data_IF_093866737238
#
_entry.id   IF_093866737238
#
_cell.length_a   1.000
_cell.length_b   1.000
_cell.length_c   1.000
_cell.angle_alpha   90.00
_cell.angle_beta   90.00
_cell.angle_gamma   90.00
#
_symmetry.space_group_name_H-M   'P 1'
#
loop_
_entity.id
_entity.type
_entity.pdbx_description
1 polymer ?
2 branched ?
3 branched ?
4 non-polymer ?
#
# COMPACT_ATOMS: atom_id res chain seq x y z
N UNK A 7 -23.15 -24.13 -19.21
CA UNK A 7 -22.69 -22.74 -18.90
C UNK A 7 -22.24 -22.67 -17.44
N UNK A 8 -21.04 -23.15 -17.14
CA UNK A 8 -20.58 -23.15 -15.74
C UNK A 8 -19.89 -21.88 -15.22
N UNK A 9 -19.96 -21.72 -13.90
CA UNK A 9 -19.42 -20.55 -13.20
C UNK A 9 -18.10 -20.69 -12.45
N UNK A 10 -17.43 -19.55 -12.32
CA UNK A 10 -16.15 -19.43 -11.61
C UNK A 10 -16.50 -19.17 -10.16
N UNK A 11 -15.93 -19.98 -9.28
CA UNK A 11 -16.21 -19.84 -7.87
C UNK A 11 -15.00 -19.32 -7.11
N UNK A 12 -15.15 -18.14 -6.52
CA UNK A 12 -14.06 -17.51 -5.78
C UNK A 12 -14.35 -17.39 -4.30
N UNK A 13 -13.30 -17.63 -3.51
CA UNK A 13 -13.37 -17.52 -2.05
C UNK A 13 -12.65 -16.22 -1.66
N UNK A 14 -13.34 -15.33 -0.96
CA UNK A 14 -12.71 -14.09 -0.52
C UNK A 14 -12.49 -14.18 0.99
N UNK A 15 -11.24 -14.34 1.40
CA UNK A 15 -10.86 -14.46 2.81
C UNK A 15 -10.29 -13.16 3.39
N UNK A 16 -11.13 -12.37 4.05
CA UNK A 16 -10.69 -11.10 4.62
C UNK A 16 -11.25 -10.92 6.03
N UNK A 17 -10.67 -9.99 6.82
CA UNK A 17 -11.11 -9.71 8.18
C UNK A 17 -12.56 -9.25 8.29
N UNK A 18 -13.21 -9.66 9.37
CA UNK A 18 -14.59 -9.32 9.65
C UNK A 18 -14.61 -7.96 10.34
N UNK A 19 -13.60 -7.75 11.19
CA UNK A 19 -13.43 -6.53 11.96
C UNK A 19 -13.15 -5.36 11.04
N UNK A 20 -14.11 -4.46 10.93
CA UNK A 20 -13.95 -3.30 10.05
C UNK A 20 -12.81 -2.39 10.46
N UNK A 21 -12.19 -2.65 11.60
CA UNK A 21 -11.08 -1.80 12.05
C UNK A 21 -9.89 -1.96 11.12
N UNK A 22 -9.89 -3.01 10.28
CA UNK A 22 -8.81 -3.23 9.32
C UNK A 22 -9.12 -2.47 8.04
N UNK A 23 -8.08 -2.00 7.37
CA UNK A 23 -8.28 -1.26 6.14
C UNK A 23 -8.74 -2.16 5.01
N UNK A 24 -8.55 -3.46 5.18
CA UNK A 24 -8.93 -4.42 4.15
C UNK A 24 -10.03 -5.36 4.63
N UNK A 25 -10.99 -4.84 5.38
CA UNK A 25 -12.08 -5.67 5.89
C UNK A 25 -13.06 -6.02 4.79
N UNK A 26 -13.73 -7.16 4.95
CA UNK A 26 -14.71 -7.64 4.00
C UNK A 26 -15.69 -6.55 3.61
N UNK A 27 -16.13 -5.75 4.57
CA UNK A 27 -17.09 -4.71 4.28
C UNK A 27 -16.56 -3.60 3.39
N UNK A 28 -15.33 -3.16 3.63
CA UNK A 28 -14.77 -2.08 2.83
C UNK A 28 -14.13 -2.54 1.54
N UNK A 29 -13.95 -3.85 1.38
CA UNK A 29 -13.34 -4.40 0.18
C UNK A 29 -14.35 -4.97 -0.82
N UNK A 30 -15.36 -5.66 -0.31
CA UNK A 30 -16.39 -6.27 -1.14
C UNK A 30 -16.97 -5.36 -2.22
N UNK A 31 -17.30 -4.10 -1.87
CA UNK A 31 -17.86 -3.17 -2.86
C UNK A 31 -16.99 -3.12 -4.11
N UNK A 32 -15.69 -2.95 -3.90
CA UNK A 32 -14.73 -2.88 -4.99
C UNK A 32 -14.63 -4.18 -5.77
N UNK A 33 -14.71 -5.32 -5.09
CA UNK A 33 -14.64 -6.60 -5.78
C UNK A 33 -15.86 -6.77 -6.64
N UNK A 34 -17.01 -6.36 -6.11
CA UNK A 34 -18.24 -6.47 -6.87
C UNK A 34 -18.25 -5.50 -8.03
N UNK A 35 -17.68 -4.32 -7.81
CA UNK A 35 -17.59 -3.34 -8.86
C UNK A 35 -16.81 -3.93 -10.05
N UNK A 36 -15.77 -4.69 -9.76
CA UNK A 36 -14.96 -5.30 -10.81
C UNK A 36 -15.73 -6.46 -11.44
N UNK A 37 -16.47 -7.21 -10.62
CA UNK A 37 -17.27 -8.31 -11.14
C UNK A 37 -18.30 -7.77 -12.14
N UNK A 38 -18.97 -6.68 -11.77
CA UNK A 38 -19.97 -6.07 -12.65
C UNK A 38 -19.38 -5.71 -13.99
N UNK A 39 -18.32 -4.91 -13.99
CA UNK A 39 -17.69 -4.49 -15.24
C UNK A 39 -17.16 -5.64 -16.09
N UNK A 40 -16.58 -6.64 -15.44
CA UNK A 40 -16.04 -7.81 -16.13
C UNK A 40 -17.15 -8.59 -16.81
N UNK A 41 -18.32 -8.61 -16.16
CA UNK A 41 -19.50 -9.31 -16.68
C UNK A 41 -20.04 -8.50 -17.88
N UNK A 42 -19.28 -7.50 -18.30
CA UNK A 42 -19.72 -6.64 -19.39
C UNK A 42 -20.84 -5.82 -18.79
N UNK A 50 -13.50 -10.66 -20.57
CA UNK A 50 -14.20 -11.28 -21.70
C UNK A 50 -14.16 -12.81 -21.70
N UNK A 51 -14.62 -13.45 -20.61
CA UNK A 51 -14.61 -14.92 -20.60
C UNK A 51 -15.58 -15.46 -21.66
N UNK A 52 -15.89 -16.77 -21.66
CA UNK A 52 -16.84 -17.26 -22.68
C UNK A 52 -18.24 -16.64 -22.56
N UNK A 53 -19.08 -17.26 -21.75
CA UNK A 53 -20.43 -16.76 -21.51
C UNK A 53 -20.75 -17.18 -20.09
N UNK A 54 -19.74 -17.04 -19.23
CA UNK A 54 -19.83 -17.43 -17.84
C UNK A 54 -20.04 -16.35 -16.76
N UNK A 55 -20.59 -16.80 -15.63
CA UNK A 55 -20.90 -15.97 -14.47
C UNK A 55 -19.93 -16.26 -13.30
N UNK A 56 -19.98 -15.44 -12.25
CA UNK A 56 -19.13 -15.61 -11.07
C UNK A 56 -19.94 -15.99 -9.83
N UNK A 57 -19.29 -16.68 -8.89
CA UNK A 57 -19.91 -17.09 -7.63
C UNK A 57 -18.89 -16.81 -6.51
N UNK A 58 -19.10 -15.73 -5.75
CA UNK A 58 -18.14 -15.35 -4.71
C UNK A 58 -18.57 -15.51 -3.26
N UNK A 59 -17.74 -16.18 -2.46
CA UNK A 59 -18.02 -16.40 -1.04
C UNK A 59 -17.11 -15.57 -0.13
N UNK A 60 -17.67 -14.74 0.74
CA UNK A 60 -16.87 -13.92 1.62
C UNK A 60 -16.76 -14.49 3.03
N UNK A 61 -15.58 -15.01 3.37
CA UNK A 61 -15.34 -15.59 4.68
C UNK A 61 -14.39 -14.76 5.53
N UNK A 62 -14.65 -14.71 6.83
CA UNK A 62 -13.79 -13.98 7.76
C UNK A 62 -12.48 -14.75 7.95
N UNK A 63 -11.36 -14.05 7.78
CA UNK A 63 -10.02 -14.62 7.93
C UNK A 63 -9.55 -14.40 9.36
N UNK A 64 -10.20 -13.45 10.03
CA UNK A 64 -9.88 -13.06 11.40
C UNK A 64 -8.45 -12.60 11.40
N UNK A 65 -7.95 -12.33 10.19
CA UNK A 65 -6.59 -11.89 10.01
C UNK A 65 -5.70 -12.84 10.84
N UNK A 66 -5.95 -14.13 10.68
CA UNK A 66 -5.20 -15.13 11.40
C UNK A 66 -5.45 -16.55 10.92
N UNK A 67 -5.58 -17.47 11.87
CA UNK A 67 -5.81 -18.87 11.56
C UNK A 67 -7.17 -19.17 10.96
N UNK A 68 -8.17 -18.37 11.31
CA UNK A 68 -9.51 -18.59 10.78
C UNK A 68 -9.45 -18.80 9.27
N UNK A 69 -8.72 -17.94 8.56
CA UNK A 69 -8.63 -18.09 7.12
C UNK A 69 -8.38 -19.55 6.71
N UNK A 70 -7.32 -20.16 7.22
CA UNK A 70 -7.03 -21.54 6.85
C UNK A 70 -8.21 -22.45 7.15
N UNK A 71 -8.78 -22.28 8.34
CA UNK A 71 -9.90 -23.07 8.82
C UNK A 71 -11.08 -23.06 7.84
N UNK A 72 -11.56 -21.88 7.50
CA UNK A 72 -12.67 -21.76 6.55
C UNK A 72 -12.34 -22.53 5.28
N UNK A 73 -11.29 -22.12 4.59
CA UNK A 73 -10.88 -22.80 3.36
C UNK A 73 -10.93 -24.31 3.52
N UNK A 74 -10.42 -24.80 4.65
CA UNK A 74 -10.40 -26.23 4.89
C UNK A 74 -11.78 -26.82 5.17
N UNK A 75 -12.50 -26.26 6.14
CA UNK A 75 -13.83 -26.77 6.43
C UNK A 75 -14.69 -26.71 5.17
N UNK A 76 -14.66 -25.55 4.54
CA UNK A 76 -15.39 -25.31 3.29
C UNK A 76 -15.19 -26.48 2.30
N UNK A 77 -13.93 -26.87 2.10
CA UNK A 77 -13.58 -27.95 1.18
C UNK A 77 -14.03 -29.33 1.66
N UNK A 78 -13.75 -29.66 2.92
CA UNK A 78 -14.14 -30.97 3.46
C UNK A 78 -15.66 -31.12 3.48
N UNK A 79 -16.35 -30.02 3.78
CA UNK A 79 -17.81 -30.02 3.85
C UNK A 79 -18.46 -30.06 2.47
N UNK A 80 -17.70 -29.73 1.43
CA UNK A 80 -18.20 -29.75 0.06
C UNK A 80 -17.64 -30.96 -0.67
N UNK A 81 -17.38 -32.02 0.09
CA UNK A 81 -16.87 -33.26 -0.47
C UNK A 81 -15.69 -33.03 -1.43
N UNK A 82 -14.62 -32.42 -0.93
CA UNK A 82 -13.44 -32.17 -1.76
C UNK A 82 -13.54 -31.12 -2.86
N UNK A 83 -14.55 -30.25 -2.79
CA UNK A 83 -14.73 -29.21 -3.80
C UNK A 83 -13.99 -27.92 -3.44
N UNK A 84 -12.90 -27.67 -4.16
CA UNK A 84 -12.07 -26.49 -3.92
C UNK A 84 -12.42 -25.36 -4.88
N UNK A 85 -12.43 -24.10 -4.41
CA UNK A 85 -12.75 -22.95 -5.25
C UNK A 85 -11.84 -22.82 -6.48
N UNK A 86 -12.19 -21.94 -7.40
CA UNK A 86 -11.38 -21.79 -8.62
C UNK A 86 -10.44 -20.60 -8.51
N UNK A 87 -10.65 -19.77 -7.49
CA UNK A 87 -9.85 -18.58 -7.29
C UNK A 87 -9.99 -18.11 -5.85
N UNK A 88 -8.85 -17.88 -5.19
CA UNK A 88 -8.86 -17.39 -3.81
C UNK A 88 -8.33 -15.97 -3.72
N UNK A 89 -9.13 -15.08 -3.14
CA UNK A 89 -8.76 -13.68 -2.96
C UNK A 89 -8.46 -13.46 -1.49
N UNK A 90 -7.20 -13.12 -1.18
CA UNK A 90 -6.82 -12.93 0.21
C UNK A 90 -6.28 -14.27 0.72
N UNK A 91 -5.90 -14.39 2.01
CA UNK A 91 -5.94 -13.35 3.04
C UNK A 91 -4.89 -12.26 2.79
N UNK A 92 -4.89 -11.26 3.66
CA UNK A 92 -3.96 -10.15 3.57
C UNK A 92 -2.86 -10.27 4.62
N UNK A 93 -3.28 -10.53 5.86
CA UNK A 93 -2.37 -10.68 6.99
C UNK A 93 -1.36 -11.76 6.74
N UNK A 94 -0.16 -11.55 7.27
CA UNK A 94 0.93 -12.50 7.10
C UNK A 94 0.59 -13.93 7.46
N UNK A 95 0.39 -14.18 8.75
CA UNK A 95 0.12 -15.53 9.23
C UNK A 95 -1.22 -16.10 8.81
N UNK A 96 -2.05 -15.27 8.20
CA UNK A 96 -3.34 -15.71 7.72
C UNK A 96 -3.16 -16.19 6.27
N UNK A 97 -2.40 -15.43 5.51
CA UNK A 97 -2.16 -15.74 4.11
C UNK A 97 -1.15 -16.84 3.84
N UNK A 98 -0.14 -16.98 4.70
CA UNK A 98 0.87 -17.99 4.46
C UNK A 98 0.30 -19.42 4.30
N UNK A 99 -0.44 -19.91 5.30
CA UNK A 99 -0.99 -21.26 5.17
C UNK A 99 -1.94 -21.46 3.98
N UNK A 100 -2.83 -20.48 3.74
CA UNK A 100 -3.76 -20.54 2.63
C UNK A 100 -2.97 -20.66 1.33
N UNK A 101 -1.93 -19.86 1.19
CA UNK A 101 -1.09 -19.89 0.00
C UNK A 101 -0.36 -21.22 -0.12
N UNK A 102 -0.09 -21.86 1.02
CA UNK A 102 0.59 -23.15 0.99
C UNK A 102 -0.38 -24.19 0.44
N UNK A 103 -1.65 -24.08 0.83
CA UNK A 103 -2.68 -24.98 0.37
C UNK A 103 -2.94 -24.75 -1.12
N UNK A 104 -3.02 -23.48 -1.51
CA UNK A 104 -3.28 -23.14 -2.90
C UNK A 104 -2.28 -23.86 -3.78
N UNK A 105 -1.00 -23.79 -3.41
CA UNK A 105 0.03 -24.45 -4.19
C UNK A 105 -0.19 -25.95 -4.25
N UNK A 106 -0.73 -26.50 -3.17
CA UNK A 106 -1.00 -27.93 -3.06
C UNK A 106 -2.15 -28.37 -3.94
N UNK A 107 -3.23 -27.61 -3.86
CA UNK A 107 -4.43 -27.90 -4.62
C UNK A 107 -4.44 -27.17 -5.94
N UNK A 108 -3.26 -26.91 -6.49
CA UNK A 108 -3.13 -26.18 -7.75
C UNK A 108 -4.20 -25.10 -7.92
N UNK A 109 -4.30 -24.20 -6.95
CA UNK A 109 -5.27 -23.13 -6.99
C UNK A 109 -4.56 -21.79 -7.17
N UNK A 110 -5.21 -20.81 -7.83
CA UNK A 110 -4.55 -19.53 -8.00
C UNK A 110 -4.97 -18.59 -6.87
N UNK A 111 -3.99 -18.08 -6.13
CA UNK A 111 -4.29 -17.17 -5.03
C UNK A 111 -3.79 -15.77 -5.34
N UNK A 112 -4.69 -14.80 -5.29
CA UNK A 112 -4.30 -13.43 -5.55
C UNK A 112 -4.61 -12.59 -4.32
N UNK A 113 -3.61 -11.84 -3.85
CA UNK A 113 -3.82 -11.01 -2.68
C UNK A 113 -3.25 -9.62 -2.81
N UNK A 114 -3.84 -8.68 -2.06
CA UNK A 114 -3.36 -7.30 -2.05
C UNK A 114 -2.57 -7.18 -0.75
N UNK A 115 -2.37 -8.32 -0.10
CA UNK A 115 -1.62 -8.39 1.14
C UNK A 115 -0.37 -9.24 0.96
N UNK A 116 -0.06 -10.08 1.93
CA UNK A 116 1.13 -10.92 1.86
C UNK A 116 2.35 -10.03 1.56
N UNK A 117 2.36 -8.85 2.19
CA UNK A 117 3.41 -7.84 2.04
C UNK A 117 4.80 -8.23 2.58
N UNK A 118 4.81 -9.17 3.53
CA UNK A 118 6.05 -9.65 4.13
C UNK A 118 7.09 -10.03 3.06
N UNK A 119 8.37 -9.86 3.36
CA UNK A 119 9.40 -10.19 2.38
C UNK A 119 9.60 -11.68 2.11
N UNK A 120 9.18 -12.54 3.02
CA UNK A 120 9.36 -13.97 2.78
C UNK A 120 8.53 -14.45 1.60
N UNK A 121 7.40 -13.78 1.39
CA UNK A 121 6.48 -14.09 0.31
C UNK A 121 7.03 -13.84 -1.07
N UNK A 122 8.32 -13.52 -1.20
CA UNK A 122 8.82 -13.27 -2.54
C UNK A 122 9.60 -14.46 -3.02
N UNK A 123 9.71 -15.47 -2.18
CA UNK A 123 10.41 -16.69 -2.55
C UNK A 123 9.32 -17.66 -2.98
N UNK A 124 9.01 -17.65 -4.26
CA UNK A 124 7.95 -18.50 -4.82
C UNK A 124 8.50 -19.72 -5.54
N UNK A 125 9.64 -20.19 -5.07
CA UNK A 125 10.31 -21.35 -5.64
C UNK A 125 9.46 -22.59 -5.40
N UNK A 126 8.46 -22.49 -4.52
CA UNK A 126 7.63 -23.63 -4.24
C UNK A 126 6.33 -23.38 -3.47
N UNK A 127 6.37 -23.44 -2.14
CA UNK A 127 5.17 -23.24 -1.36
C UNK A 127 4.38 -22.00 -1.72
N UNK A 128 5.04 -21.03 -2.35
CA UNK A 128 4.35 -19.79 -2.70
C UNK A 128 4.25 -19.59 -4.20
N UNK A 129 4.50 -20.65 -4.95
CA UNK A 129 4.44 -20.59 -6.40
C UNK A 129 3.08 -20.22 -6.96
N UNK A 130 2.03 -20.41 -6.18
CA UNK A 130 0.69 -20.10 -6.65
C UNK A 130 0.13 -18.80 -6.12
N UNK A 131 1.03 -17.87 -5.81
CA UNK A 131 0.62 -16.59 -5.25
C UNK A 131 1.14 -15.43 -6.08
N UNK A 132 0.31 -14.42 -6.26
CA UNK A 132 0.77 -13.24 -6.97
C UNK A 132 0.22 -12.09 -6.14
N UNK A 133 1.13 -11.15 -5.83
CA UNK A 133 0.79 -10.01 -4.99
C UNK A 133 0.48 -8.83 -5.86
N UNK A 134 -0.77 -8.42 -5.76
CA UNK A 134 -1.30 -7.33 -6.54
C UNK A 134 -0.90 -5.96 -6.00
N UNK A 135 -0.64 -5.88 -4.70
CA UNK A 135 -0.22 -4.62 -4.08
C UNK A 135 1.31 -4.58 -3.92
N UNK A 136 1.90 -3.37 -3.86
CA UNK A 136 3.36 -3.29 -3.70
C UNK A 136 3.76 -3.81 -2.32
N UNK A 137 4.72 -4.73 -2.28
CA UNK A 137 5.17 -5.31 -1.02
C UNK A 137 6.01 -4.30 -0.20
N UNK A 138 6.12 -4.55 1.10
CA UNK A 138 6.91 -3.70 1.98
C UNK A 138 8.25 -3.33 1.32
N UNK A 139 8.96 -4.35 0.84
CA UNK A 139 10.24 -4.11 0.19
C UNK A 139 10.24 -2.97 -0.85
N UNK A 140 9.11 -2.75 -1.51
CA UNK A 140 9.05 -1.72 -2.53
C UNK A 140 9.25 -0.30 -2.03
N UNK A 141 9.02 -0.07 -0.73
CA UNK A 141 9.21 1.27 -0.20
C UNK A 141 10.71 1.57 -0.14
N UNK A 142 11.48 0.56 0.22
CA UNK A 142 12.91 0.71 0.30
C UNK A 142 13.49 1.00 -1.07
N UNK A 143 12.98 0.34 -2.10
CA UNK A 143 13.50 0.55 -3.44
C UNK A 143 13.20 1.97 -3.91
N UNK A 144 12.04 2.46 -3.50
CA UNK A 144 11.63 3.80 -3.88
C UNK A 144 12.51 4.81 -3.15
N UNK A 145 12.55 4.73 -1.82
CA UNK A 145 13.36 5.64 -1.02
C UNK A 145 14.80 5.72 -1.48
N UNK A 146 15.38 4.57 -1.77
CA UNK A 146 16.76 4.51 -2.21
C UNK A 146 16.99 5.31 -3.48
N UNK A 147 16.02 5.25 -4.41
CA UNK A 147 16.15 5.98 -5.67
C UNK A 147 16.03 7.48 -5.43
N UNK A 148 15.22 7.84 -4.44
CA UNK A 148 15.01 9.24 -4.08
C UNK A 148 16.32 9.80 -3.56
N UNK A 149 16.97 9.06 -2.67
CA UNK A 149 18.23 9.50 -2.11
C UNK A 149 19.31 9.57 -3.16
N UNK A 150 19.26 8.70 -4.16
CA UNK A 150 20.28 8.78 -5.20
C UNK A 150 20.08 10.05 -5.98
N UNK A 151 18.82 10.40 -6.21
CA UNK A 151 18.49 11.61 -6.96
C UNK A 151 18.88 12.85 -6.17
N UNK A 152 18.59 12.84 -4.86
CA UNK A 152 18.90 13.96 -3.98
C UNK A 152 20.32 13.88 -3.45
N UNK A 153 21.06 12.88 -3.91
CA UNK A 153 22.43 12.70 -3.48
C UNK A 153 22.57 12.57 -1.96
N UNK A 154 21.51 12.12 -1.27
CA UNK A 154 21.57 11.95 0.18
C UNK A 154 22.17 10.59 0.53
N UNK A 155 22.53 10.39 1.79
CA UNK A 155 23.15 9.13 2.20
C UNK A 155 23.00 8.79 3.68
N UNK A 156 22.29 9.63 4.40
CA UNK A 156 22.07 9.39 5.82
C UNK A 156 20.63 9.77 6.08
N UNK A 157 20.02 9.16 7.08
CA UNK A 157 18.64 9.48 7.40
C UNK A 157 18.16 8.90 8.71
N UNK A 158 17.16 9.54 9.28
CA UNK A 158 16.56 9.09 10.52
C UNK A 158 15.23 8.43 10.14
N UNK A 159 15.03 7.21 10.60
CA UNK A 159 13.82 6.47 10.31
C UNK A 159 12.96 6.49 11.57
N UNK A 160 11.88 7.23 11.53
CA UNK A 160 11.00 7.31 12.68
C UNK A 160 9.70 6.59 12.38
N UNK A 161 9.30 5.67 13.24
CA UNK A 161 8.06 4.92 13.04
C UNK A 161 7.41 4.44 14.32
N UNK A 162 6.09 4.34 14.33
CA UNK A 162 5.40 3.85 15.51
C UNK A 162 5.48 2.33 15.44
N UNK A 163 5.07 1.64 16.50
CA UNK A 163 5.13 0.18 16.48
C UNK A 163 3.97 -0.54 17.13
N UNK A 164 3.24 -1.22 16.26
CA UNK A 164 2.03 -2.00 16.53
C UNK A 164 2.14 -3.08 17.60
N UNK A 165 3.03 -4.04 17.35
CA UNK A 165 3.16 -5.19 18.21
C UNK A 165 1.88 -5.96 17.91
N UNK A 166 1.51 -5.88 16.63
CA UNK A 166 0.35 -6.53 16.01
C UNK A 166 0.83 -6.82 14.60
N UNK A 167 0.35 -6.02 13.64
CA UNK A 167 0.73 -6.16 12.25
C UNK A 167 2.05 -5.44 12.00
N UNK A 168 2.31 -4.38 12.77
CA UNK A 168 3.54 -3.61 12.66
C UNK A 168 3.75 -3.15 11.22
N UNK A 169 2.69 -2.58 10.66
CA UNK A 169 2.77 -2.12 9.28
C UNK A 169 3.90 -1.14 9.08
N UNK A 170 3.98 -0.14 9.97
CA UNK A 170 5.00 0.88 9.90
C UNK A 170 6.38 0.34 10.18
N UNK A 171 6.46 -0.49 11.22
CA UNK A 171 7.73 -1.08 11.57
C UNK A 171 8.37 -1.76 10.36
N UNK A 172 7.60 -2.59 9.66
CA UNK A 172 8.10 -3.30 8.48
C UNK A 172 8.37 -2.41 7.27
N UNK A 173 7.51 -1.42 7.04
CA UNK A 173 7.71 -0.52 5.92
C UNK A 173 9.10 0.09 6.06
N UNK A 174 9.33 0.78 7.19
CA UNK A 174 10.62 1.42 7.42
C UNK A 174 11.82 0.50 7.64
N UNK A 175 11.61 -0.62 8.34
CA UNK A 175 12.72 -1.54 8.53
C UNK A 175 13.12 -2.08 7.15
N UNK A 176 12.16 -2.07 6.22
CA UNK A 176 12.47 -2.53 4.88
C UNK A 176 13.43 -1.54 4.26
N UNK A 177 13.10 -0.26 4.42
CA UNK A 177 13.91 0.87 3.91
C UNK A 177 15.29 0.78 4.54
N UNK A 178 15.28 0.57 5.86
CA UNK A 178 16.49 0.44 6.63
C UNK A 178 17.35 -0.64 6.00
N UNK A 179 16.81 -1.86 6.01
CA UNK A 179 17.48 -3.03 5.48
C UNK A 179 18.06 -2.83 4.08
N UNK A 180 17.44 -1.97 3.28
CA UNK A 180 17.93 -1.70 1.93
C UNK A 180 19.12 -0.76 1.98
N UNK A 181 19.01 0.28 2.81
CA UNK A 181 20.08 1.26 2.96
C UNK A 181 21.35 0.60 3.48
N UNK A 182 21.22 -0.40 4.36
CA UNK A 182 22.38 -1.10 4.90
C UNK A 182 23.21 -1.68 3.77
N UNK A 183 22.57 -2.45 2.91
CA UNK A 183 23.26 -3.08 1.81
C UNK A 183 23.91 -2.05 0.89
N UNK A 184 23.25 -0.92 0.69
CA UNK A 184 23.78 0.11 -0.19
C UNK A 184 24.75 1.08 0.47
N UNK A 185 24.99 0.87 1.77
CA UNK A 185 25.93 1.70 2.48
C UNK A 185 25.43 3.01 3.07
N UNK A 186 24.12 3.25 3.08
CA UNK A 186 23.61 4.48 3.64
C UNK A 186 23.47 4.34 5.16
N UNK A 187 23.92 5.34 5.90
CA UNK A 187 23.86 5.32 7.36
C UNK A 187 22.48 5.79 7.84
N UNK A 188 21.94 5.12 8.85
CA UNK A 188 20.62 5.46 9.38
C UNK A 188 20.49 5.51 10.90
N UNK A 189 19.45 6.18 11.37
CA UNK A 189 19.16 6.31 12.80
C UNK A 189 17.71 5.87 12.97
N UNK A 190 17.48 4.84 13.77
CA UNK A 190 16.12 4.34 13.96
C UNK A 190 15.49 4.83 15.26
N UNK A 191 14.24 5.29 15.19
CA UNK A 191 13.53 5.76 16.37
C UNK A 191 12.16 5.11 16.41
N UNK A 192 12.01 4.13 17.27
CA UNK A 192 10.76 3.39 17.43
C UNK A 192 9.95 3.93 18.62
N UNK A 193 8.65 3.67 18.63
CA UNK A 193 7.79 4.12 19.72
C UNK A 193 6.36 3.73 19.40
N UNK A 194 5.52 3.46 20.39
CA UNK A 194 4.13 3.14 20.05
C UNK A 194 3.19 4.23 20.53
N UNK A 195 2.37 4.71 19.60
CA UNK A 195 1.40 5.78 19.87
C UNK A 195 0.30 5.38 20.84
N UNK A 196 0.28 4.13 21.27
CA UNK A 196 -0.73 3.68 22.22
C UNK A 196 -0.42 4.33 23.57
N UNK A 197 0.85 4.68 23.75
CA UNK A 197 1.32 5.33 24.97
C UNK A 197 1.53 6.82 24.73
N UNK A 198 1.71 7.55 25.83
CA UNK A 198 1.96 8.99 25.77
C UNK A 198 3.20 9.22 24.91
N UNK A 199 3.18 10.29 24.12
CA UNK A 199 4.31 10.57 23.24
C UNK A 199 5.37 11.50 23.82
N UNK A 200 6.56 10.92 24.00
CA UNK A 200 7.70 11.66 24.50
C UNK A 200 8.43 12.16 23.25
N UNK A 201 7.65 12.71 22.33
CA UNK A 201 8.16 13.22 21.06
C UNK A 201 9.21 14.31 21.23
N UNK A 202 9.12 15.04 22.34
CA UNK A 202 10.08 16.09 22.61
C UNK A 202 11.47 15.49 22.59
N UNK A 203 11.61 14.34 23.26
CA UNK A 203 12.87 13.64 23.32
C UNK A 203 13.35 13.23 21.92
N UNK A 204 12.40 12.75 21.12
CA UNK A 204 12.72 12.33 19.76
C UNK A 204 13.21 13.49 18.90
N UNK A 205 12.35 14.49 18.69
CA UNK A 205 12.70 15.65 17.87
C UNK A 205 14.08 16.19 18.18
N UNK A 206 14.42 16.18 19.47
CA UNK A 206 15.72 16.66 19.92
C UNK A 206 16.85 15.78 19.43
N UNK A 207 16.71 14.48 19.65
CA UNK A 207 17.72 13.54 19.21
C UNK A 207 17.93 13.66 17.71
N UNK A 208 16.82 13.79 16.99
CA UNK A 208 16.85 13.91 15.55
C UNK A 208 17.64 15.12 15.05
N UNK A 209 17.43 16.28 15.68
CA UNK A 209 18.13 17.48 15.23
C UNK A 209 19.62 17.40 15.46
N UNK A 210 20.02 16.51 16.37
CA UNK A 210 21.43 16.32 16.67
C UNK A 210 21.94 15.09 15.92
N UNK A 211 21.05 14.42 15.19
CA UNK A 211 21.42 13.21 14.45
C UNK A 211 21.50 13.35 12.92
N UNK A 212 20.37 13.59 12.26
CA UNK A 212 20.37 13.74 10.81
C UNK A 212 19.61 14.95 10.28
N UNK A 213 19.77 15.19 8.98
CA UNK A 213 19.14 16.30 8.32
C UNK A 213 17.89 15.85 7.53
N UNK A 214 17.78 14.54 7.30
CA UNK A 214 16.67 13.94 6.55
C UNK A 214 15.93 12.91 7.41
N UNK A 215 14.63 13.14 7.62
CA UNK A 215 13.80 12.25 8.44
C UNK A 215 12.67 11.59 7.65
N UNK A 216 12.56 10.27 7.77
CA UNK A 216 11.50 9.53 7.09
C UNK A 216 10.61 8.90 8.16
N UNK A 217 9.37 9.37 8.23
CA UNK A 217 8.43 8.91 9.24
C UNK A 217 7.27 8.07 8.68
N UNK A 218 6.67 7.26 9.56
CA UNK A 218 5.51 6.43 9.26
C UNK A 218 4.76 6.30 10.59
N UNK A 219 3.60 6.93 10.68
CA UNK A 219 2.81 6.87 11.90
C UNK A 219 1.48 7.54 11.63
N UNK A 220 0.58 7.51 12.60
CA UNK A 220 -0.74 8.09 12.42
C UNK A 220 -0.74 9.52 11.91
N UNK A 221 -1.82 9.87 11.22
CA UNK A 221 -1.99 11.20 10.67
C UNK A 221 -1.64 12.26 11.71
N UNK A 222 -2.16 12.08 12.92
CA UNK A 222 -1.93 13.03 14.01
C UNK A 222 -0.56 12.94 14.62
N UNK A 223 -0.05 11.74 14.86
CA UNK A 223 1.28 11.61 15.44
C UNK A 223 2.29 12.30 14.53
N UNK A 224 1.98 12.38 13.25
CA UNK A 224 2.89 13.04 12.32
C UNK A 224 2.71 14.55 12.48
N UNK A 225 1.47 15.02 12.55
CA UNK A 225 1.20 16.45 12.70
C UNK A 225 1.83 16.97 13.99
N UNK A 226 1.82 16.14 15.03
CA UNK A 226 2.39 16.51 16.31
C UNK A 226 3.90 16.60 16.21
N UNK A 227 4.52 15.62 15.58
CA UNK A 227 5.98 15.64 15.45
C UNK A 227 6.37 16.92 14.71
N UNK A 228 5.57 17.32 13.74
CA UNK A 228 5.89 18.51 12.97
C UNK A 228 5.79 19.79 13.81
N UNK A 229 4.79 19.88 14.68
CA UNK A 229 4.66 21.07 15.51
C UNK A 229 5.85 21.19 16.46
N UNK A 230 6.32 20.07 16.99
CA UNK A 230 7.48 20.11 17.90
C UNK A 230 8.75 20.51 17.15
N UNK A 231 8.94 19.96 15.97
CA UNK A 231 10.13 20.29 15.20
C UNK A 231 10.02 21.72 14.71
N UNK A 232 8.78 22.21 14.62
CA UNK A 232 8.52 23.57 14.17
C UNK A 232 8.84 24.49 15.33
N UNK A 233 8.48 24.06 16.53
CA UNK A 233 8.76 24.85 17.72
C UNK A 233 10.26 25.00 17.84
N UNK A 234 11.01 24.00 17.37
CA UNK A 234 12.46 24.08 17.42
C UNK A 234 13.02 24.66 16.12
N UNK A 235 12.18 25.33 15.34
CA UNK A 235 12.61 25.93 14.08
C UNK A 235 13.44 25.07 13.12
N UNK A 236 13.11 23.79 13.03
CA UNK A 236 13.81 22.86 12.15
C UNK A 236 13.00 22.75 10.87
N UNK A 237 11.86 23.42 10.91
CA UNK A 237 10.89 23.43 9.83
C UNK A 237 11.13 24.49 8.76
N UNK A 238 12.28 25.15 8.77
CA UNK A 238 12.52 26.20 7.79
C UNK A 238 13.36 25.89 6.57
N UNK A 239 13.68 24.63 6.34
CA UNK A 239 14.46 24.32 5.15
C UNK A 239 15.78 23.60 5.34
N UNK A 240 16.24 23.47 6.58
CA UNK A 240 17.50 22.77 6.81
C UNK A 240 17.25 21.30 7.13
N UNK A 241 15.97 20.94 7.18
CA UNK A 241 15.56 19.55 7.44
C UNK A 241 14.55 19.09 6.41
N UNK A 242 14.72 17.87 5.93
CA UNK A 242 13.81 17.27 4.95
C UNK A 242 12.89 16.31 5.68
N UNK A 243 11.60 16.61 5.71
CA UNK A 243 10.65 15.73 6.38
C UNK A 243 9.78 14.92 5.42
N UNK A 244 9.72 13.61 5.68
CA UNK A 244 8.93 12.72 4.86
C UNK A 244 8.07 11.83 5.71
N UNK A 245 6.78 11.80 5.43
CA UNK A 245 5.91 10.91 6.15
C UNK A 245 5.37 10.01 5.04
N UNK A 246 5.14 8.75 5.35
CA UNK A 246 4.63 7.82 4.35
C UNK A 246 3.16 7.54 4.58
N UNK A 247 2.33 7.77 3.56
CA UNK A 247 0.90 7.51 3.69
C UNK A 247 0.64 6.05 3.34
N UNK A 248 0.98 5.14 4.26
CA UNK A 248 0.80 3.71 4.02
C UNK A 248 -0.53 3.32 3.40
N UNK A 249 -0.44 2.61 2.28
CA UNK A 249 -1.61 2.13 1.57
C UNK A 249 -2.57 3.30 1.24
N UNK A 250 -2.03 4.41 0.75
CA UNK A 250 -2.83 5.60 0.46
C UNK A 250 -4.05 5.77 1.36
N UNK A 251 -3.80 5.64 2.67
CA UNK A 251 -4.81 5.79 3.70
C UNK A 251 -4.61 7.08 4.51
N UNK A 252 -5.60 7.95 4.50
CA UNK A 252 -5.54 9.21 5.23
C UNK A 252 -5.04 9.05 6.66
N UNK A 253 -5.37 7.91 7.27
CA UNK A 253 -4.99 7.64 8.65
C UNK A 253 -3.48 7.70 8.92
N UNK A 254 -2.67 7.69 7.87
CA UNK A 254 -1.22 7.75 8.04
C UNK A 254 -0.63 9.12 7.71
N UNK A 255 -1.51 10.07 7.40
CA UNK A 255 -1.07 11.41 7.05
C UNK A 255 -0.95 11.60 5.56
N UNK A 256 -1.82 12.43 5.00
CA UNK A 256 -1.82 12.69 3.57
C UNK A 256 -1.30 14.10 3.31
N UNK A 257 -0.77 14.74 4.35
CA UNK A 257 -0.26 16.09 4.20
C UNK A 257 -1.24 17.16 4.61
N UNK A 258 -2.38 16.77 5.18
CA UNK A 258 -3.38 17.72 5.63
C UNK A 258 -2.97 18.32 6.96
N UNK A 259 -2.43 19.54 6.91
CA UNK A 259 -1.98 20.24 8.11
C UNK A 259 -3.13 20.88 8.86
N UNK A 260 -4.20 21.21 8.15
CA UNK A 260 -5.33 21.84 8.79
C UNK A 260 -6.13 20.89 9.68
N UNK A 261 -6.69 21.43 10.75
CA UNK A 261 -7.50 20.66 11.69
C UNK A 261 -8.62 21.54 12.24
N UNK A 262 -8.32 22.81 12.44
CA UNK A 262 -9.31 23.73 12.96
C UNK A 262 -9.08 23.96 14.45
N UNK A 263 -7.81 23.96 14.85
CA UNK A 263 -7.45 24.16 16.24
C UNK A 263 -6.53 25.35 16.40
N UNK A 264 -5.99 25.52 17.60
CA UNK A 264 -5.09 26.62 17.92
C UNK A 264 -3.89 26.65 16.98
N UNK A 265 -3.42 25.48 16.58
CA UNK A 265 -2.23 25.37 15.77
C UNK A 265 -2.29 25.33 14.25
N UNK A 266 -3.46 25.56 13.67
CA UNK A 266 -3.56 25.51 12.21
C UNK A 266 -2.49 26.30 11.46
N UNK A 267 -2.35 27.59 11.76
CA UNK A 267 -1.35 28.40 11.08
C UNK A 267 0.04 27.86 11.33
N UNK A 268 0.33 27.56 12.60
CA UNK A 268 1.62 27.03 12.99
C UNK A 268 1.89 25.77 12.15
N UNK A 269 0.88 24.91 12.06
CA UNK A 269 0.99 23.68 11.29
C UNK A 269 1.17 23.93 9.80
N UNK A 270 0.47 24.91 9.25
CA UNK A 270 0.59 25.23 7.83
C UNK A 270 2.03 25.53 7.49
N UNK A 271 2.66 26.34 8.34
CA UNK A 271 4.04 26.72 8.12
C UNK A 271 4.96 25.50 8.24
N UNK A 272 4.72 24.68 9.26
CA UNK A 272 5.53 23.50 9.51
C UNK A 272 5.53 22.52 8.34
N UNK A 273 4.36 22.31 7.75
CA UNK A 273 4.21 21.38 6.65
C UNK A 273 4.93 21.80 5.38
N UNK A 274 5.40 23.04 5.34
CA UNK A 274 6.10 23.53 4.16
C UNK A 274 7.37 22.71 3.95
N UNK A 275 7.83 22.02 5.00
CA UNK A 275 9.03 21.20 4.94
C UNK A 275 8.71 19.71 4.94
N UNK A 276 7.42 19.39 4.87
CA UNK A 276 6.99 17.99 4.86
C UNK A 276 6.68 17.52 3.43
N UNK A 277 7.13 16.32 3.11
CA UNK A 277 6.87 15.73 1.81
C UNK A 277 6.22 14.38 2.09
N UNK A 278 4.97 14.25 1.65
CA UNK A 278 4.20 13.02 1.85
C UNK A 278 4.34 12.06 0.66
N UNK A 279 4.80 10.84 0.94
CA UNK A 279 4.96 9.82 -0.10
C UNK A 279 3.69 8.99 -0.20
N UNK A 280 3.05 9.05 -1.37
CA UNK A 280 1.81 8.31 -1.58
C UNK A 280 1.94 7.42 -2.80
N UNK A 281 0.88 6.68 -3.09
CA UNK A 281 0.88 5.82 -4.26
C UNK A 281 0.69 6.76 -5.42
N UNK A 282 1.29 6.44 -6.56
CA UNK A 282 1.18 7.27 -7.76
C UNK A 282 -0.22 7.86 -7.93
N UNK A 283 -0.24 9.17 -8.13
CA UNK A 283 -1.48 9.92 -8.27
C UNK A 283 -2.30 9.64 -9.53
N UNK A 284 -3.62 9.54 -9.35
CA UNK A 284 -4.56 9.35 -10.47
C UNK A 284 -5.71 10.29 -10.28
N UNK A 285 -6.32 10.68 -11.39
CA UNK A 285 -7.44 11.57 -11.37
C UNK A 285 -8.45 11.13 -12.43
N UNK A 286 -8.12 10.05 -13.14
CA UNK A 286 -9.03 9.59 -14.19
C UNK A 286 -10.42 9.39 -13.62
N UNK A 287 -11.45 9.83 -14.35
CA UNK A 287 -12.87 9.76 -14.02
C UNK A 287 -13.33 8.39 -13.52
N UNK A 288 -12.96 7.35 -14.26
CA UNK A 288 -13.32 5.98 -13.90
C UNK A 288 -13.06 5.73 -12.42
N UNK A 289 -11.96 6.32 -11.92
CA UNK A 289 -11.57 6.18 -10.52
C UNK A 289 -12.46 6.97 -9.57
N UNK A 290 -13.11 8.01 -10.07
CA UNK A 290 -14.02 8.80 -9.25
C UNK A 290 -15.33 8.05 -9.15
N UNK A 291 -15.75 7.45 -10.26
CA UNK A 291 -16.98 6.68 -10.28
C UNK A 291 -16.78 5.55 -9.28
N UNK A 292 -15.64 4.88 -9.40
CA UNK A 292 -15.29 3.79 -8.51
C UNK A 292 -15.33 4.24 -7.05
N UNK A 293 -14.61 5.32 -6.75
CA UNK A 293 -14.55 5.83 -5.39
C UNK A 293 -15.91 6.16 -4.81
N UNK A 294 -16.69 6.96 -5.54
CA UNK A 294 -18.01 7.34 -5.06
C UNK A 294 -18.90 6.14 -4.79
N UNK A 295 -18.88 5.15 -5.69
CA UNK A 295 -19.69 3.96 -5.50
C UNK A 295 -19.29 3.16 -4.28
N UNK A 296 -17.99 2.94 -4.09
CA UNK A 296 -17.55 2.18 -2.92
C UNK A 296 -17.93 2.94 -1.66
N UNK A 297 -17.75 4.27 -1.68
CA UNK A 297 -18.11 5.07 -0.53
C UNK A 297 -19.59 4.81 -0.22
N UNK A 298 -20.40 4.92 -1.26
CA UNK A 298 -21.83 4.70 -1.13
C UNK A 298 -22.13 3.40 -0.39
N UNK A 299 -21.61 2.29 -0.89
CA UNK A 299 -21.84 0.96 -0.29
C UNK A 299 -21.50 0.87 1.18
N UNK A 300 -20.29 1.27 1.52
CA UNK A 300 -19.86 1.21 2.91
C UNK A 300 -20.64 2.22 3.75
N UNK A 301 -21.16 3.24 3.08
CA UNK A 301 -21.93 4.30 3.73
C UNK A 301 -23.27 3.71 4.19
N UNK A 302 -24.03 3.22 3.21
CA UNK A 302 -25.34 2.61 3.44
C UNK A 302 -25.30 1.52 4.51
N UNK A 303 -24.18 0.82 4.58
CA UNK A 303 -24.05 -0.24 5.57
C UNK A 303 -23.47 0.19 6.88
N UNK A 304 -23.86 1.37 7.36
CA UNK A 304 -23.40 1.86 8.65
C UNK A 304 -21.92 1.72 8.97
N UNK A 305 -21.14 2.71 8.58
CA UNK A 305 -19.71 2.77 8.84
C UNK A 305 -19.50 4.02 8.07
N UNK A 306 -18.75 4.96 8.63
CA UNK A 306 -18.60 6.21 7.94
C UNK A 306 -17.21 6.81 7.86
N UNK A 307 -16.32 6.48 8.80
CA UNK A 307 -15.03 7.14 8.72
C UNK A 307 -13.98 6.44 7.89
N UNK A 308 -12.79 7.06 7.92
CA UNK A 308 -11.64 6.59 7.17
C UNK A 308 -11.94 7.00 5.73
N UNK A 309 -11.16 6.47 4.80
CA UNK A 309 -11.39 6.75 3.41
C UNK A 309 -11.86 5.41 2.84
N UNK A 310 -12.67 5.46 1.79
CA UNK A 310 -13.21 4.24 1.21
C UNK A 310 -12.34 3.59 0.16
N UNK A 311 -11.30 4.31 -0.27
CA UNK A 311 -10.39 3.76 -1.26
C UNK A 311 -8.94 3.85 -0.77
N UNK A 312 -8.35 2.69 -0.55
CA UNK A 312 -6.97 2.60 -0.10
C UNK A 312 -6.30 1.55 -0.97
N UNK A 313 -5.01 1.33 -0.75
CA UNK A 313 -4.29 0.37 -1.55
C UNK A 313 -4.96 -0.99 -1.67
N UNK A 314 -5.57 -1.46 -0.59
CA UNK A 314 -6.24 -2.77 -0.59
C UNK A 314 -7.52 -2.79 -1.41
N UNK A 315 -8.36 -1.79 -1.18
CA UNK A 315 -9.63 -1.68 -1.89
C UNK A 315 -9.40 -1.66 -3.39
N UNK A 316 -8.41 -0.90 -3.83
CA UNK A 316 -8.09 -0.82 -5.25
C UNK A 316 -7.43 -2.11 -5.72
N UNK A 317 -6.66 -2.73 -4.85
CA UNK A 317 -5.96 -3.94 -5.21
C UNK A 317 -6.86 -5.09 -5.60
N UNK A 318 -7.85 -5.36 -4.75
CA UNK A 318 -8.76 -6.45 -5.00
C UNK A 318 -9.64 -6.22 -6.22
N UNK A 319 -9.98 -4.97 -6.53
CA UNK A 319 -10.74 -4.74 -7.73
C UNK A 319 -9.84 -5.17 -8.88
N UNK A 320 -8.58 -4.73 -8.85
CA UNK A 320 -7.63 -5.06 -9.90
C UNK A 320 -7.23 -6.54 -9.95
N UNK A 321 -7.40 -7.25 -8.84
CA UNK A 321 -7.06 -8.67 -8.82
C UNK A 321 -8.07 -9.46 -9.67
N UNK A 322 -9.33 -9.02 -9.65
CA UNK A 322 -10.41 -9.64 -10.44
C UNK A 322 -10.04 -9.49 -11.91
N UNK A 323 -9.74 -8.27 -12.35
CA UNK A 323 -9.37 -8.06 -13.75
C UNK A 323 -8.18 -8.91 -14.15
N UNK A 324 -7.15 -8.95 -13.31
CA UNK A 324 -5.98 -9.74 -13.62
C UNK A 324 -6.32 -11.21 -13.79
N UNK A 325 -7.23 -11.72 -12.96
CA UNK A 325 -7.61 -13.14 -13.05
C UNK A 325 -8.21 -13.44 -14.42
N UNK A 326 -9.18 -12.63 -14.80
CA UNK A 326 -9.83 -12.78 -16.09
C UNK A 326 -8.78 -12.79 -17.20
N UNK A 327 -7.99 -11.73 -17.32
CA UNK A 327 -6.97 -11.69 -18.37
C UNK A 327 -6.20 -12.99 -18.43
N UNK A 328 -5.80 -13.49 -17.27
CA UNK A 328 -5.02 -14.73 -17.20
C UNK A 328 -5.83 -15.92 -17.70
N UNK A 329 -7.00 -16.11 -17.12
CA UNK A 329 -7.92 -17.20 -17.49
C UNK A 329 -8.11 -17.32 -19.00
N UNK A 330 -8.44 -16.19 -19.61
CA UNK A 330 -8.65 -16.10 -21.04
C UNK A 330 -7.45 -16.70 -21.78
N UNK A 331 -6.25 -16.36 -21.32
CA UNK A 331 -5.02 -16.83 -21.95
C UNK A 331 -4.71 -18.29 -21.68
N UNK A 332 -5.29 -18.83 -20.62
CA UNK A 332 -5.07 -20.24 -20.24
C UNK A 332 -6.00 -21.13 -21.06
N UNK A 333 -7.23 -20.65 -21.24
CA UNK A 333 -8.22 -21.37 -22.02
C UNK A 333 -7.64 -21.59 -23.43
N UNK A 334 -7.28 -20.49 -24.08
CA UNK A 334 -6.72 -20.55 -25.42
C UNK A 334 -5.57 -21.55 -25.53
N UNK A 335 -4.89 -21.81 -24.42
CA UNK A 335 -3.77 -22.73 -24.47
C UNK A 335 -4.24 -24.16 -24.33
N UNK A 336 -5.52 -24.32 -24.02
CA UNK A 336 -6.07 -25.66 -23.87
C UNK A 336 -6.23 -26.15 -22.45
N UNK A 337 -6.02 -25.27 -21.47
CA UNK A 337 -6.18 -25.65 -20.06
C UNK A 337 -7.47 -25.12 -19.47
N UNK A 338 -7.72 -25.45 -18.22
CA UNK A 338 -8.96 -25.03 -17.58
C UNK A 338 -8.78 -24.17 -16.33
N UNK A 339 -9.89 -23.59 -15.89
CA UNK A 339 -9.88 -22.76 -14.70
C UNK A 339 -9.38 -23.59 -13.51
N UNK A 340 -9.10 -24.87 -13.75
CA UNK A 340 -8.62 -25.76 -12.70
C UNK A 340 -7.10 -25.84 -12.65
N UNK A 341 -6.42 -25.35 -13.68
CA UNK A 341 -4.97 -25.36 -13.68
C UNK A 341 -4.50 -24.05 -13.05
N UNK A 342 -4.56 -24.00 -11.72
CA UNK A 342 -4.18 -22.82 -10.96
C UNK A 342 -2.81 -22.26 -11.29
N UNK A 343 -1.79 -23.12 -11.31
CA UNK A 343 -0.44 -22.67 -11.60
C UNK A 343 -0.33 -22.01 -12.96
N UNK A 344 -0.99 -22.63 -13.94
CA UNK A 344 -1.03 -22.14 -15.32
C UNK A 344 -1.66 -20.75 -15.34
N UNK A 345 -2.67 -20.55 -14.50
CA UNK A 345 -3.33 -19.26 -14.42
C UNK A 345 -2.38 -18.25 -13.76
N UNK A 346 -1.78 -18.66 -12.65
CA UNK A 346 -0.84 -17.80 -11.93
C UNK A 346 0.30 -17.37 -12.86
N UNK A 347 0.90 -18.32 -13.55
CA UNK A 347 1.98 -17.98 -14.46
C UNK A 347 1.54 -16.90 -15.43
N UNK A 348 0.33 -17.07 -15.97
CA UNK A 348 -0.23 -16.11 -16.92
C UNK A 348 -0.49 -14.78 -16.23
N UNK A 349 -0.44 -14.79 -14.91
CA UNK A 349 -0.71 -13.58 -14.17
C UNK A 349 0.55 -12.76 -13.88
N UNK A 350 1.71 -13.40 -14.01
CA UNK A 350 2.99 -12.76 -13.77
C UNK A 350 3.53 -12.07 -15.02
N UNK A 351 4.44 -11.12 -14.81
CA UNK A 351 5.06 -10.39 -15.91
C UNK A 351 3.99 -9.84 -16.84
N UNK A 352 3.04 -9.13 -16.30
CA UNK A 352 1.96 -8.61 -17.13
C UNK A 352 1.54 -7.21 -16.73
N UNK A 353 1.14 -6.40 -17.70
CA UNK A 353 0.70 -5.04 -17.38
C UNK A 353 -0.69 -4.78 -17.93
N UNK A 354 -1.48 -3.99 -17.21
CA UNK A 354 -2.82 -3.65 -17.66
C UNK A 354 -3.32 -2.46 -16.87
N UNK A 355 -4.38 -1.83 -17.36
CA UNK A 355 -4.92 -0.67 -16.69
C UNK A 355 -5.92 -1.03 -15.60
N UNK A 356 -5.70 -0.54 -14.38
CA UNK A 356 -6.60 -0.78 -13.27
C UNK A 356 -7.48 0.43 -13.07
N UNK A 357 -8.33 0.45 -12.03
CA UNK A 357 -9.21 1.61 -11.83
C UNK A 357 -8.43 2.81 -11.33
N UNK A 358 -7.24 2.58 -10.80
CA UNK A 358 -6.46 3.70 -10.29
C UNK A 358 -5.12 3.84 -10.98
N UNK A 359 -5.08 3.41 -12.23
CA UNK A 359 -3.84 3.51 -12.99
C UNK A 359 -3.21 2.18 -13.35
N UNK A 360 -2.08 2.24 -14.06
CA UNK A 360 -1.39 1.04 -14.49
C UNK A 360 -1.06 0.10 -13.36
N UNK A 361 -1.01 -1.19 -13.66
CA UNK A 361 -0.63 -2.16 -12.67
C UNK A 361 0.26 -3.15 -13.39
N UNK A 362 1.52 -3.20 -12.98
CA UNK A 362 2.52 -4.08 -13.56
C UNK A 362 2.91 -5.14 -12.56
N UNK A 363 3.00 -6.37 -13.01
CA UNK A 363 3.40 -7.44 -12.11
C UNK A 363 4.74 -7.87 -12.66
N UNK A 364 5.74 -8.00 -11.79
CA UNK A 364 7.06 -8.40 -12.26
C UNK A 364 7.06 -9.88 -12.60
N UNK A 365 8.19 -10.35 -13.13
CA UNK A 365 8.31 -11.74 -13.50
C UNK A 365 8.22 -12.70 -12.33
N UNK A 366 8.21 -12.19 -11.10
CA UNK A 366 8.11 -13.05 -9.91
C UNK A 366 6.67 -13.02 -9.35
N UNK A 367 5.79 -12.33 -10.04
CA UNK A 367 4.41 -12.27 -9.59
C UNK A 367 4.15 -11.25 -8.52
N UNK A 368 5.04 -10.26 -8.40
CA UNK A 368 4.86 -9.21 -7.42
C UNK A 368 4.68 -7.88 -8.13
N UNK A 369 3.71 -7.10 -7.65
CA UNK A 369 3.40 -5.78 -8.20
C UNK A 369 4.58 -4.79 -8.07
N UNK A 370 4.85 -4.02 -9.11
CA UNK A 370 5.90 -3.00 -9.08
C UNK A 370 5.29 -1.79 -8.35
N UNK A 371 6.06 -1.14 -7.50
CA UNK A 371 5.52 0.01 -6.79
C UNK A 371 5.67 1.33 -7.50
N UNK A 372 4.57 2.03 -7.74
CA UNK A 372 4.62 3.35 -8.37
C UNK A 372 4.19 4.38 -7.34
N UNK A 373 5.05 5.35 -7.05
CA UNK A 373 4.70 6.34 -6.04
C UNK A 373 4.79 7.80 -6.48
N UNK A 374 4.18 8.66 -5.68
CA UNK A 374 4.16 10.09 -5.91
C UNK A 374 4.68 10.76 -4.63
N UNK A 375 5.22 11.97 -4.77
CA UNK A 375 5.70 12.72 -3.62
C UNK A 375 4.96 14.04 -3.61
N UNK A 376 4.15 14.27 -2.57
CA UNK A 376 3.39 15.51 -2.47
C UNK A 376 4.03 16.52 -1.51
N UNK A 377 4.25 17.73 -2.00
CA UNK A 377 4.86 18.78 -1.20
C UNK A 377 4.02 20.05 -1.25
N UNK A 378 4.24 20.94 -0.30
CA UNK A 378 3.50 22.21 -0.28
C UNK A 378 4.22 23.15 -1.24
N UNK A 379 3.56 23.51 -2.34
CA UNK A 379 4.16 24.38 -3.33
C UNK A 379 3.76 25.85 -3.18
N UNK A 380 2.75 26.12 -2.37
CA UNK A 380 2.30 27.49 -2.09
C UNK A 380 2.22 27.61 -0.57
N UNK A 381 3.33 28.01 0.03
CA UNK A 381 3.41 28.11 1.47
C UNK A 381 2.36 29.01 2.10
N UNK A 382 2.01 30.10 1.41
CA UNK A 382 1.01 30.99 1.95
C UNK A 382 -0.32 30.27 1.99
N UNK A 383 -0.76 29.78 0.82
CA UNK A 383 -2.03 29.06 0.73
C UNK A 383 -2.04 27.73 1.47
N UNK A 384 -0.90 27.03 1.55
CA UNK A 384 -0.87 25.75 2.23
C UNK A 384 -1.25 24.67 1.23
N UNK A 385 -1.26 25.08 -0.02
CA UNK A 385 -1.58 24.26 -1.18
C UNK A 385 -0.57 23.12 -1.42
N UNK A 386 -1.05 21.88 -1.41
CA UNK A 386 -0.20 20.71 -1.65
C UNK A 386 -0.23 20.40 -3.16
N UNK A 387 0.73 19.62 -3.64
CA UNK A 387 0.81 19.26 -5.06
C UNK A 387 1.89 18.22 -5.29
N UNK A 388 1.65 17.25 -6.16
CA UNK A 388 2.68 16.24 -6.40
C UNK A 388 3.81 16.88 -7.18
N UNK A 389 5.06 16.61 -6.75
CA UNK A 389 6.24 17.18 -7.37
C UNK A 389 7.21 16.13 -7.90
N UNK A 390 6.92 14.87 -7.62
CA UNK A 390 7.79 13.80 -8.09
C UNK A 390 7.09 12.45 -8.13
N UNK A 391 7.63 11.54 -8.93
CA UNK A 391 7.06 10.20 -9.03
C UNK A 391 8.13 9.14 -9.13
N UNK A 392 7.85 7.96 -8.60
CA UNK A 392 8.79 6.86 -8.69
C UNK A 392 8.09 5.71 -9.38
N UNK A 393 8.62 5.27 -10.51
CA UNK A 393 8.01 4.15 -11.22
C UNK A 393 8.84 2.90 -10.99
N UNK A 394 8.26 1.95 -10.27
CA UNK A 394 8.96 0.72 -9.93
C UNK A 394 9.53 -0.09 -11.08
N UNK A 395 8.75 -0.21 -12.16
CA UNK A 395 9.18 -0.98 -13.32
C UNK A 395 10.53 -0.48 -13.83
N UNK A 396 10.60 0.80 -14.21
CA UNK A 396 11.85 1.39 -14.70
C UNK A 396 12.80 1.72 -13.56
N UNK A 397 12.27 1.73 -12.34
CA UNK A 397 13.08 2.01 -11.16
C UNK A 397 13.73 3.37 -11.11
N UNK A 398 13.07 4.37 -11.70
CA UNK A 398 13.59 5.72 -11.72
C UNK A 398 12.69 6.68 -10.98
N UNK A 399 13.30 7.65 -10.30
CA UNK A 399 12.58 8.69 -9.61
C UNK A 399 12.67 9.90 -10.55
N UNK A 400 11.58 10.63 -10.73
CA UNK A 400 11.61 11.77 -11.62
C UNK A 400 10.80 12.92 -11.09
N UNK A 401 11.40 14.12 -11.10
CA UNK A 401 10.71 15.31 -10.62
C UNK A 401 9.77 15.77 -11.73
N UNK A 402 8.52 16.09 -11.36
CA UNK A 402 7.55 16.54 -12.36
C UNK A 402 7.93 17.89 -12.92
N UNK A 403 8.11 17.97 -14.25
CA UNK A 403 8.47 19.20 -14.94
C UNK A 403 7.49 20.33 -14.70
N UNK A 404 7.95 21.56 -14.90
CA UNK A 404 7.17 22.77 -14.73
C UNK A 404 6.26 22.91 -13.51
N UNK A 405 6.79 22.60 -12.33
CA UNK A 405 6.06 22.75 -11.08
C UNK A 405 6.58 24.10 -10.56
N UNK A 406 5.67 25.03 -10.32
CA UNK A 406 6.07 26.35 -9.84
C UNK A 406 6.38 26.48 -8.36
N UNK A 407 7.65 26.64 -8.03
CA UNK A 407 8.08 26.82 -6.65
C UNK A 407 9.11 27.95 -6.66
N UNK A 408 8.61 29.20 -6.64
CA UNK A 408 9.43 30.42 -6.67
C UNK A 408 10.22 30.68 -5.39
N UNK A 409 9.61 30.37 -4.25
CA UNK A 409 10.24 30.59 -2.95
C UNK A 409 9.74 29.56 -1.95
N UNK A 410 10.59 29.19 -1.01
CA UNK A 410 10.17 28.21 -0.01
C UNK A 410 11.31 27.36 0.46
N UNK A 411 11.15 26.63 1.58
CA UNK A 411 12.22 25.78 2.11
C UNK A 411 12.68 24.64 1.21
N UNK A 412 11.83 24.24 0.27
CA UNK A 412 12.20 23.16 -0.64
C UNK A 412 13.19 23.60 -1.70
N UNK A 413 13.51 24.89 -1.70
CA UNK A 413 14.46 25.44 -2.67
C UNK A 413 15.89 25.25 -2.19
N UNK A 414 16.05 24.94 -0.91
CA UNK A 414 17.37 24.74 -0.31
C UNK A 414 17.90 23.35 -0.54
N UNK A 415 19.21 23.18 -0.37
CA UNK A 415 19.85 21.88 -0.53
C UNK A 415 20.27 21.37 0.84
N UNK A 416 19.64 20.31 1.32
CA UNK A 416 19.98 19.74 2.61
C UNK A 416 21.47 19.36 2.64
N UNK A 417 22.06 19.41 3.83
CA UNK A 417 23.47 19.02 3.97
C UNK A 417 23.81 18.36 5.29
N UNK A 418 24.29 17.12 5.15
CA UNK A 418 24.66 16.26 6.28
C UNK A 418 26.12 16.37 6.71
N UNK A 419 26.71 17.55 6.51
CA UNK A 419 28.09 17.78 6.91
C UNK A 419 28.09 18.34 8.35
N UNK A 420 27.02 18.05 9.09
CA UNK A 420 26.85 18.50 10.48
C UNK A 420 26.91 17.32 11.47
#
# INVERSE_FOLDING_TARGET
EREALPPQKIEVLVLLPQDDSYLFSLTRVRPAIEYALRSVEGNGTGRRLLPPGTRFQVAYEDSDCGNRALFSLVDRVAAARGAKPDLILGPVCEYAAAPVARLASHWDLPMLSAGALAAGFQHKDSEYSHLTRVAPAYAKMGEMMLALFRHHHWSRAALVYSDDKLERNCYFTLEGVHEVFQEEGLHTSIYSFDETKDLDLEDIVRNIQASERVVIMCASSDTIRSIMLVAHRHGMTSGDYAFFNIELFNSSSYGDGSWKRGDKHDFEAKQAYSSLQTVTLLRTVKPEFEKFSMEVKSSVEKQGLNMEDYVNMFVEGFHDAILLYVLALHEVLRAGYSKKDGGKIIQQTWNRTFEGIAGQVSIDANGDRYGDFSVIAMTDVEAGTQEVIGDYFGKEGRFEMRPNVKYPWGPLKLRIDENRIVEHTNSSPCKSCGLEESAVT
#
